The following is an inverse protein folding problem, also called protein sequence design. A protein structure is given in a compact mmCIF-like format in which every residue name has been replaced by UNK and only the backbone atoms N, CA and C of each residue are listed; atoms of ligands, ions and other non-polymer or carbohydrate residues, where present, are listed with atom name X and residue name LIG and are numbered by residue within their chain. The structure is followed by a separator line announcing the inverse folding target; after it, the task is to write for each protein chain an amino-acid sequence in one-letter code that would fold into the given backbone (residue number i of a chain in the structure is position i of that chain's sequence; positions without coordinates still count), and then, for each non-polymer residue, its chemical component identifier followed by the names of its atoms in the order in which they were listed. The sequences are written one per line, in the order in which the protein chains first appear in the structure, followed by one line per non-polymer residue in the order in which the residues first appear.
data_IF_242677906800
#
_entry.id   IF_242677906800
#
_cell.length_a   1.000
_cell.length_b   1.000
_cell.length_c   1.000
_cell.angle_alpha   90.00
_cell.angle_beta   90.00
_cell.angle_gamma   90.00
#
_symmetry.space_group_name_H-M   'P 1'
#
loop_
_entity.id
_entity.type
_entity.pdbx_description
1 polymer ?
#
# COMPACT_ATOMS: atom_id res chain seq x y z
N UNK A 1 -2.37 8.03 25.49
CA UNK A 1 -1.27 7.51 24.79
C UNK A 1 -1.58 6.28 24.66
N UNK A 2 -1.07 5.86 23.21
CA UNK A 2 -1.03 4.57 22.72
C UNK A 2 0.08 3.93 23.27
N UNK A 3 0.11 2.65 23.57
CA UNK A 3 1.49 2.50 24.02
C UNK A 3 1.84 0.52 23.37
N UNK A 4 2.41 0.34 22.49
CA UNK A 4 2.57 -1.29 22.05
C UNK A 4 4.08 -1.84 22.52
N UNK A 5 4.41 -2.95 22.28
CA UNK A 5 5.60 -3.60 22.79
C UNK A 5 6.64 -2.87 21.97
N UNK A 6 7.83 -2.56 22.81
CA UNK A 6 8.97 -2.02 22.10
C UNK A 6 9.68 -3.18 20.88
N UNK A 7 9.78 -2.60 19.87
CA UNK A 7 10.50 -3.38 18.57
C UNK A 7 12.35 -3.22 18.54
N UNK A 8 12.80 -3.88 17.70
CA UNK A 8 14.13 -4.48 17.23
C UNK A 8 14.36 -2.46 16.85
N UNK A 9 15.63 -2.27 16.61
CA UNK A 9 15.82 -0.66 16.21
C UNK A 9 15.74 -1.04 14.00
N UNK A 10 15.97 -2.09 14.34
CA UNK A 10 15.56 -2.47 12.16
C UNK A 10 14.41 -2.07 11.87
N UNK A 11 14.30 -1.43 11.22
CA UNK A 11 12.81 -0.82 10.37
C UNK A 11 13.32 -0.91 8.91
N UNK A 12 12.20 -1.47 8.28
CA UNK A 12 12.01 -1.18 6.44
C UNK A 12 10.94 -0.56 6.39
N UNK A 13 10.74 0.46 5.43
CA UNK A 13 9.91 1.05 4.93
C UNK A 13 9.54 0.66 3.18
N UNK A 14 8.39 0.21 3.22
CA UNK A 14 7.71 -0.77 2.51
C UNK A 14 7.10 -0.11 1.50
N UNK A 15 6.06 1.23 1.44
CA UNK A 15 5.71 2.12 0.84
C UNK A 15 6.02 3.63 1.76
N UNK A 16 5.52 4.82 0.98
CA UNK A 16 5.27 5.85 1.95
C UNK A 16 4.13 6.18 1.43
N UNK A 17 3.09 7.45 2.19
CA UNK A 17 2.41 8.05 2.08
C UNK A 17 1.72 8.37 0.56
N UNK A 18 2.92 8.51 -0.38
CA UNK A 18 2.10 8.58 -1.79
C UNK A 18 3.33 7.90 -2.99
N UNK A 19 4.19 7.60 -2.00
CA UNK A 19 5.12 6.53 -3.00
C UNK A 19 5.32 5.15 -3.00
N UNK A 20 5.49 3.96 -3.89
CA UNK A 20 5.61 2.66 -4.04
C UNK A 20 7.08 2.31 -3.74
N UNK A 21 7.45 1.55 -2.92
CA UNK A 21 9.30 1.17 -3.05
C UNK A 21 8.79 0.06 -3.50
N UNK A 22 9.37 -0.02 -5.22
CA UNK A 22 9.54 -1.35 -5.97
C UNK A 22 10.68 -1.61 -5.79
N UNK A 23 11.41 -2.63 -4.78
CA UNK A 23 12.64 -3.69 -5.00
C UNK A 23 12.19 -5.37 -4.88
N UNK A 24 12.46 -5.77 -5.43
CA UNK A 24 12.80 -7.19 -6.45
C UNK A 24 13.27 -8.21 -4.81
N UNK A 25 12.59 -7.87 -4.11
CA UNK A 25 12.78 -8.69 -3.03
C UNK A 25 11.60 -9.52 -2.48
N UNK A 26 11.65 -10.55 -1.62
CA UNK A 26 9.60 -11.47 -1.24
C UNK A 26 9.09 -10.54 -0.61
N UNK A 27 9.80 -9.34 0.88
CA UNK A 27 9.40 -8.89 1.22
C UNK A 27 8.19 -7.34 1.17
N UNK A 28 9.26 -7.36 0.03
CA UNK A 28 8.35 -6.12 -0.73
C UNK A 28 7.82 -6.15 -1.72
N UNK A 29 7.96 -7.03 -2.27
CA UNK A 29 6.78 -7.90 -3.34
C UNK A 29 5.73 -8.20 -2.77
N UNK A 30 5.53 -9.07 -1.32
CA UNK A 30 5.13 -9.23 -0.77
C UNK A 30 3.92 -7.79 -0.18
N UNK A 31 4.25 -6.93 0.63
CA UNK A 31 4.08 -5.84 0.95
C UNK A 31 2.88 -5.02 -0.20
N UNK A 32 3.41 -5.16 -1.59
CA UNK A 32 2.98 -4.17 -2.50
C UNK A 32 1.94 -5.18 -2.98
N UNK A 33 1.97 -6.58 -3.31
CA UNK A 33 0.61 -7.22 -3.70
C UNK A 33 -0.60 -7.17 -2.23
N UNK A 34 0.22 -6.99 -1.12
CA UNK A 34 -1.46 -6.95 0.37
C UNK A 34 -2.02 -5.67 0.30
N UNK A 35 -0.84 -4.18 -0.16
CA UNK A 35 -1.81 -3.47 -0.34
C UNK A 35 -2.66 -3.55 -1.63
N UNK A 36 -2.59 -3.99 -2.63
CA UNK A 36 -3.46 -4.26 -4.03
C UNK A 36 -4.63 -5.17 -3.39
N UNK A 37 -4.18 -6.36 -2.49
CA UNK A 37 -5.15 -7.09 -1.46
C UNK A 37 -6.16 -6.72 -1.31
N UNK A 38 -6.02 -5.26 -0.52
CA UNK A 38 -6.87 -4.75 0.35
C UNK A 38 -7.54 -3.83 -0.66
N UNK A 39 -6.96 -3.10 -1.89
CA UNK A 39 -7.58 -1.96 -2.59
C UNK A 39 -8.48 -3.14 -2.94
N UNK A 40 -8.56 -4.39 -4.15
CA UNK A 40 -9.45 -5.21 -4.95
C UNK A 40 -10.49 -5.86 -3.42
N UNK A 41 -10.14 -6.44 -2.42
CA UNK A 41 -10.98 -6.76 -1.76
C UNK A 41 -11.91 -5.82 -0.91
N UNK A 42 -11.91 -4.52 -0.55
CA UNK A 42 -12.58 -3.75 -0.03
C UNK A 42 -12.80 -2.69 -1.52
N UNK A 43 -13.74 -3.58 -2.52
CA UNK A 43 -14.14 -2.94 -4.13
C UNK A 43 -13.39 -1.26 -4.43
N UNK A 44 -12.27 -0.68 -4.28
CA UNK A 44 -11.76 0.58 -3.85
C UNK A 44 -12.13 1.36 -3.24
N UNK A 45 -12.45 1.22 -2.28
CA UNK A 45 -13.09 2.14 -0.98
C UNK A 45 -11.48 2.19 -0.12
N UNK A 46 -10.59 1.38 -0.23
CA UNK A 46 -9.40 2.14 0.46
C UNK A 46 -8.02 1.15 -0.04
N UNK A 47 -6.76 1.99 0.44
CA UNK A 47 -5.76 1.34 0.62
C UNK A 47 -4.61 1.52 1.45
N UNK A 48 -3.98 0.03 2.09
CA UNK A 48 -3.12 0.64 3.00
C UNK A 48 -1.48 1.37 1.89
N UNK A 49 -1.40 2.24 2.76
CA UNK A 49 -0.26 3.07 2.60
C UNK A 49 0.94 3.03 3.32
N UNK A 50 1.85 3.49 3.40
CA UNK A 50 2.79 3.86 4.47
C UNK A 50 3.45 2.73 5.20
N UNK A 51 3.33 1.31 4.69
CA UNK A 51 3.35 0.33 5.64
C UNK A 51 5.11 0.32 5.79
N UNK A 52 5.23 -0.24 6.95
CA UNK A 52 6.39 -0.65 7.20
C UNK A 52 6.54 -1.37 9.02
N UNK A 53 7.86 -1.96 8.90
CA UNK A 53 7.66 -3.23 9.83
C UNK A 53 9.48 -3.87 10.14
N UNK A 54 9.50 -4.63 11.29
CA UNK A 54 10.36 -4.88 11.80
C UNK A 54 10.38 -6.66 11.22
N UNK A 55 11.80 -6.91 11.05
CA UNK A 55 11.80 -8.49 10.85
C UNK A 55 11.54 -9.25 12.29
N UNK A 56 11.13 -10.39 12.38
CA UNK A 56 10.64 -11.01 13.92
C UNK A 56 10.93 -12.55 13.43
N UNK A 57 11.02 -14.15 14.17
CA UNK A 57 11.54 -14.94 13.95
C UNK A 57 10.26 -15.76 12.92
N UNK A 58 9.17 -15.01 12.64
CA UNK A 58 7.84 -16.07 12.42
C UNK A 58 7.42 -15.14 11.29
N UNK A 59 8.57 -13.99 11.02
CA UNK A 59 7.69 -13.05 8.92
C UNK A 59 8.16 -11.37 9.58
N UNK A 60 7.25 -10.63 9.25
CA UNK A 60 7.41 -9.15 9.14
C UNK A 60 6.65 -8.96 10.30
N UNK A 61 6.29 -7.98 11.33
CA UNK A 61 5.49 -7.24 12.53
C UNK A 61 5.68 -5.78 11.37
N UNK A 62 3.84 -5.43 11.10
CA UNK A 62 4.08 -4.45 10.78
C UNK A 62 3.28 -3.31 11.95
N UNK A 63 3.50 -1.98 11.43
CA UNK A 63 3.25 -0.68 13.18
C UNK A 63 3.19 0.00 11.98
N UNK A 64 2.06 0.76 12.67
CA UNK A 64 1.77 2.26 11.89
C UNK A 64 1.20 2.05 11.03
N UNK A 65 0.36 1.61 10.15
CA UNK A 65 0.05 1.59 8.80
C UNK A 65 -0.73 2.74 8.39
N UNK A 66 -1.09 3.46 7.49
CA UNK A 66 -1.81 3.97 6.65
C UNK A 66 -2.81 4.04 5.85
N UNK A 67 -3.71 4.69 6.00
CA UNK A 67 -5.13 4.45 5.08
C UNK A 67 -5.27 5.36 4.19
N UNK A 68 -5.43 5.40 2.57
CA UNK A 68 -6.31 6.48 2.14
C UNK A 68 -7.23 5.85 2.09
N UNK A 69 -8.51 6.39 2.37
CA UNK A 69 -10.06 5.74 2.03
C UNK A 69 -10.57 6.81 1.47
N UNK A 70 -11.84 6.64 0.32
CA UNK A 70 -12.83 6.82 -0.60
C UNK A 70 -13.57 8.51 0.29
N UNK A 71 -13.36 8.57 1.20
CA UNK A 71 -14.31 9.44 1.93
C UNK A 71 -12.93 10.34 2.77
N UNK A 72 -11.33 10.36 2.69
CA UNK A 72 -10.51 10.86 3.54
C UNK A 72 -10.96 10.70 4.77
N UNK A 73 -11.29 9.70 5.74
CA UNK A 73 -11.76 10.19 6.92
C UNK A 73 -11.04 8.62 8.21
N UNK A 74 -9.48 8.34 7.16
CA UNK A 74 -9.13 7.19 8.39
C UNK A 74 -8.16 8.07 9.45
N UNK A 75 -7.44 8.83 9.45
CA UNK A 75 -6.65 9.40 9.83
C UNK A 75 -5.93 11.01 9.25
N UNK A 76 -5.31 12.20 9.90
CA UNK A 76 -4.54 12.93 9.49
C UNK A 76 -4.14 12.98 8.33
N UNK A 77 -3.25 11.84 7.80
CA UNK A 77 -2.53 11.65 6.59
C UNK A 77 -3.54 11.33 5.60
N UNK A 78 -4.94 10.91 5.30
CA UNK A 78 -5.46 10.49 4.50
C UNK A 78 -5.67 10.74 3.34
N UNK A 79 -5.49 10.94 2.37
CA UNK A 79 -5.31 11.73 0.78
C UNK A 79 -6.43 11.30 0.29
N UNK A 80 -7.31 10.70 0.38
CA UNK A 80 -8.50 10.64 0.23
C UNK A 80 -8.58 9.61 -0.93
N UNK A 81 -9.15 9.80 -2.59
CA UNK A 81 -9.40 9.41 -3.75
C UNK A 81 -8.16 10.44 -4.31
N UNK A 82 -7.06 11.10 -4.10
CA UNK A 82 -5.87 11.29 -4.43
C UNK A 82 -5.02 10.50 -4.29
N UNK A 83 -5.15 10.03 -2.82
CA UNK A 83 -4.20 9.00 -2.42
C UNK A 83 -4.33 7.85 -2.88
N UNK A 84 -5.60 7.35 -3.10
CA UNK A 84 -5.69 5.65 -3.98
C UNK A 84 -5.75 6.13 -5.30
N UNK A 85 -5.93 7.13 -6.11
CA UNK A 85 -5.63 7.09 -8.09
C UNK A 85 -3.92 7.11 -8.07
N UNK A 86 -3.27 7.95 -7.05
CA UNK A 86 -1.99 7.66 -7.07
C UNK A 86 -1.17 6.25 -6.86
N UNK A 87 -1.73 5.56 -5.64
CA UNK A 87 -1.71 4.41 -5.57
C UNK A 87 -1.71 3.26 -6.84
N UNK A 88 -3.13 3.30 -7.49
CA UNK A 88 -3.52 2.74 -8.52
C UNK A 88 -2.20 3.08 -9.50
N UNK A 89 -2.18 4.31 -9.84
CA UNK A 89 -1.15 4.97 -11.12
C UNK A 89 0.36 4.28 -10.84
N UNK A 90 0.63 4.41 -9.57
CA UNK A 90 2.37 3.76 -9.68
C UNK A 90 2.39 2.27 -9.53
N UNK A 91 1.10 1.13 -9.09
CA UNK A 91 1.53 0.00 -8.74
C UNK A 91 1.89 -0.69 -10.06
N UNK A 92 2.55 -1.63 -9.58
CA UNK A 92 2.86 -2.43 -10.67
C UNK A 92 3.22 -4.12 -10.25
N UNK A 93 2.04 -4.64 -10.83
CA UNK A 93 1.55 -6.07 -10.15
C UNK A 93 2.58 -7.00 -10.22
N UNK A 94 2.82 -7.81 -9.49
CA UNK A 94 4.34 -8.53 -9.45
C UNK A 94 3.64 -10.08 -9.58
N UNK A 95 4.36 -11.06 -9.52
CA UNK A 95 4.08 -12.80 -9.64
C UNK A 95 3.47 -13.12 -8.05
N UNK A 96 3.62 -12.25 -6.89
CA UNK A 96 2.32 -12.10 -6.16
C UNK A 96 1.00 -11.94 -6.12
N UNK A 97 0.93 -11.06 -6.72
CA UNK A 97 -0.39 -10.41 -7.24
C UNK A 97 -0.92 -11.50 -8.39
N UNK A 98 -0.53 -12.04 -9.11
CA UNK A 98 -0.50 -13.22 -10.38
C UNK A 98 -1.10 -14.43 -9.57
N UNK A 99 -0.40 -14.73 -8.91
CA UNK A 99 -0.92 -15.75 -8.07
C UNK A 99 -1.94 -15.77 -7.64
N UNK A 100 -2.22 -14.63 -6.66
CA UNK A 100 -3.29 -14.09 -6.15
C UNK A 100 -4.90 -13.92 -7.01
N UNK A 101 -4.54 -14.16 -8.35
CA UNK A 101 -5.34 -13.72 -9.08
C UNK A 101 -6.15 -12.01 -9.28
N UNK A 102 -5.53 -11.44 -8.55
CA UNK A 102 -5.83 -9.86 -8.67
C UNK A 102 -5.31 -9.14 -9.88
N UNK A 103 -7.15 -8.62 -10.36
CA UNK A 103 -6.91 -8.05 -11.10
C UNK A 103 -5.70 -6.56 -11.64
N UNK A 104 -5.38 -6.84 -12.99
CA UNK A 104 -4.24 -5.62 -13.11
C UNK A 104 -5.04 -4.35 -12.81
N UNK A 105 -4.54 -3.49 -12.20
CA UNK A 105 -5.18 -1.99 -12.24
C UNK A 105 -5.09 -1.55 -13.35
N UNK A 106 -6.47 -0.75 -13.70
CA UNK A 106 -6.25 0.13 -14.79
C UNK A 106 -5.81 1.59 -14.61
N UNK A 107 -4.85 2.34 -14.73
CA UNK A 107 -4.12 2.97 -15.00
C UNK A 107 -4.83 4.66 -15.78
N UNK A 108 -5.32 5.57 -15.34
CA UNK A 108 -5.86 7.10 -16.25
C UNK A 108 -4.85 7.70 -16.98
N UNK A 109 -5.27 7.40 -17.69
CA UNK A 109 -4.44 8.54 -19.25
C UNK A 109 -4.16 9.38 -18.54
N UNK A 110 -2.82 10.49 -18.88
CA UNK A 110 -2.82 12.26 -18.62
C UNK A 110 -4.32 12.38 -18.88
N UNK A 111 -4.69 13.30 -18.06
CA UNK A 111 -5.96 14.13 -17.93
C UNK A 111 -5.24 15.52 -18.98
N UNK A 112 -5.84 15.11 -20.15
CA UNK A 112 -5.74 16.15 -21.57
C UNK A 112 -5.61 15.74 -22.68
N UNK A 113 -6.90 15.70 -23.12
CA UNK A 113 -6.89 15.90 -24.06
C UNK A 113 -8.81 15.76 -24.46
N UNK A 114 -9.52 17.30 -24.40
CA UNK A 114 -10.61 17.36 -24.68
C UNK A 114 -10.69 17.56 -25.90
N UNK A 115 -11.72 17.09 -27.17
CA UNK A 115 -12.03 17.15 -28.69
C UNK A 115 -13.53 17.76 -27.87
#
# INVERSE_FOLDING_TARGET
WLIEPRRTNEVTKYSGTMQQVNKNTLPFLTMNAFAHFIHYWTHGQMVFVDLQGSPTKDGQVLFDPMVHTKNGNSCLGDLGIEGIAQFVQCHQCNHICQTLQLPVLKKSGPQGEVE
#
